data_IF_897812998565
#
_entry.id   IF_897812998565
#
_cell.length_a   1.000
_cell.length_b   1.000
_cell.length_c   1.000
_cell.angle_alpha   90.00
_cell.angle_beta   90.00
_cell.angle_gamma   90.00
#
_symmetry.space_group_name_H-M   'P 1'
#
loop_
_entity.id
_entity.type
_entity.pdbx_description
1 polymer ?
#
# COMPACT_ATOMS: atom_id res chain seq x y z
N UNK A 1 -5.33 -40.91 16.91
CA UNK A 1 -4.68 -39.56 17.35
C UNK A 1 -3.94 -39.40 16.39
N UNK A 2 -3.34 -40.05 15.07
CA UNK A 2 -2.24 -39.18 14.11
C UNK A 2 -3.26 -38.22 13.14
N UNK A 3 -4.71 -38.45 12.91
CA UNK A 3 -5.38 -37.87 11.91
C UNK A 3 -5.78 -36.29 12.43
N UNK A 4 -5.54 -36.03 13.73
CA UNK A 4 -6.15 -34.91 14.51
C UNK A 4 -5.02 -33.73 14.02
N UNK A 5 -3.82 -34.68 14.62
CA UNK A 5 -2.57 -33.75 14.79
C UNK A 5 -2.10 -33.01 13.07
N UNK A 6 -2.29 -34.05 12.27
CA UNK A 6 -1.96 -33.29 10.72
C UNK A 6 -2.80 -32.44 10.10
N UNK A 7 -4.39 -32.14 10.43
CA UNK A 7 -5.05 -31.36 10.03
C UNK A 7 -5.27 -30.33 11.19
N UNK A 8 -4.83 -30.57 12.07
CA UNK A 8 -4.34 -29.05 12.84
C UNK A 8 -3.21 -27.98 12.39
N UNK A 9 -2.34 -29.20 11.86
CA UNK A 9 -1.03 -28.77 11.20
C UNK A 9 -1.31 -27.93 9.98
N UNK A 10 -1.96 -28.64 9.07
CA UNK A 10 -2.38 -27.88 7.38
C UNK A 10 -3.32 -27.01 7.90
N UNK A 11 -4.50 -27.12 8.93
CA UNK A 11 -5.21 -25.63 9.25
C UNK A 11 -4.40 -24.45 9.84
N UNK A 12 -3.56 -24.78 10.45
CA UNK A 12 -2.35 -23.57 10.69
C UNK A 12 -1.50 -23.46 9.91
N UNK A 13 -1.04 -23.70 8.85
CA UNK A 13 -0.49 -23.50 7.71
C UNK A 13 -1.42 -22.67 6.53
N UNK A 14 -2.76 -23.05 6.58
CA UNK A 14 -3.76 -22.34 5.76
C UNK A 14 -3.94 -21.09 6.07
N UNK A 15 -4.05 -20.87 7.71
CA UNK A 15 -4.30 -19.36 8.05
C UNK A 15 -3.25 -18.74 8.02
N UNK A 16 -1.70 -19.48 8.26
CA UNK A 16 -0.54 -18.53 8.10
C UNK A 16 -0.67 -17.54 6.85
N UNK A 17 -0.87 -18.33 5.83
CA UNK A 17 -1.07 -17.93 4.20
C UNK A 17 -1.86 -16.78 4.06
N UNK A 18 -3.09 -16.68 4.92
CA UNK A 18 -4.33 -15.67 5.10
C UNK A 18 -3.26 -14.10 5.10
N UNK A 19 -2.40 -14.11 6.42
CA UNK A 19 -1.72 -12.63 6.39
C UNK A 19 -1.21 -12.01 4.92
N UNK A 20 -0.20 -12.83 4.88
CA UNK A 20 0.38 -12.71 3.79
C UNK A 20 -0.05 -12.59 2.09
N UNK A 21 -1.17 -13.14 1.51
CA UNK A 21 -1.32 -12.25 0.50
C UNK A 21 -1.17 -11.17 -0.27
N UNK A 22 -0.08 -11.11 -1.45
CA UNK A 22 -0.40 -9.96 -2.19
C UNK A 22 -1.59 -9.83 -3.72
N UNK A 23 -1.46 -8.54 -4.12
CA UNK A 23 -1.99 -8.69 -5.31
C UNK A 23 -1.83 -9.93 -6.29
N UNK A 24 -2.73 -10.50 -7.35
CA UNK A 24 -2.78 -11.25 -8.27
C UNK A 24 -1.85 -10.38 -9.55
N UNK A 25 -0.98 -10.67 -10.25
CA UNK A 25 -0.48 -10.37 -11.50
C UNK A 25 -1.47 -9.43 -11.96
N UNK A 26 -2.17 -9.35 -12.44
CA UNK A 26 -3.40 -8.33 -13.00
C UNK A 26 -3.51 -7.32 -12.08
N UNK A 27 -3.71 -7.69 -10.83
CA UNK A 27 -4.09 -6.48 -9.97
C UNK A 27 -2.72 -5.47 -9.60
N UNK A 28 -1.75 -6.36 -9.49
CA UNK A 28 -0.18 -5.65 -10.11
C UNK A 28 -0.22 -4.48 -10.95
N UNK A 29 -0.66 -5.00 -12.20
CA UNK A 29 -0.56 -3.75 -13.49
C UNK A 29 -1.45 -3.09 -13.51
N UNK A 30 -2.37 -3.18 -12.96
CA UNK A 30 -3.16 -2.22 -12.76
C UNK A 30 -2.77 -0.89 -11.77
N UNK A 31 -2.06 -1.62 -10.63
CA UNK A 31 -1.74 -0.78 -9.46
C UNK A 31 -0.57 0.01 -10.54
N UNK A 32 0.36 -0.70 -10.88
CA UNK A 32 1.66 -0.18 -11.75
C UNK A 32 0.97 1.02 -12.56
N UNK A 33 0.14 0.55 -13.09
CA UNK A 33 -0.15 1.82 -14.49
C UNK A 33 -0.44 3.21 -13.71
N UNK A 34 -1.56 2.77 -12.55
CA UNK A 34 -2.43 3.98 -12.35
C UNK A 34 -0.87 4.72 -11.72
N UNK A 35 -0.10 4.38 -10.94
CA UNK A 35 1.10 4.73 -10.33
C UNK A 35 1.81 5.78 -11.74
N UNK A 36 2.39 4.96 -12.40
CA UNK A 36 3.28 5.34 -13.71
C UNK A 36 2.65 6.17 -14.23
N UNK A 37 1.27 6.28 -14.61
CA UNK A 37 0.55 7.39 -15.11
C UNK A 37 0.42 8.69 -14.47
N UNK A 38 0.34 8.68 -13.37
CA UNK A 38 0.16 9.61 -12.00
C UNK A 38 1.71 10.42 -12.49
N UNK A 39 2.88 9.36 -12.12
CA UNK A 39 4.21 10.11 -12.26
C UNK A 39 4.41 11.02 -13.51
N UNK A 40 3.71 10.83 -15.09
CA UNK A 40 3.88 11.46 -15.91
C UNK A 40 3.10 12.84 -15.68
N UNK A 41 2.19 12.22 -15.63
CA UNK A 41 1.09 13.47 -15.20
C UNK A 41 0.27 13.98 -13.84
N UNK A 42 -0.11 14.62 -12.96
CA UNK A 42 -1.04 14.69 -12.00
C UNK A 42 -2.47 15.27 -12.86
N UNK A 43 -3.13 13.84 -12.93
CA UNK A 43 -4.34 14.23 -13.85
C UNK A 43 -5.12 15.36 -12.75
N UNK A 44 -6.40 15.31 -13.80
CA UNK A 44 -6.76 16.64 -12.91
C UNK A 44 -8.17 15.66 -12.26
N UNK A 45 -8.35 14.40 -12.14
CA UNK A 45 -9.05 13.92 -11.63
C UNK A 45 -8.84 13.33 -9.88
N UNK A 46 -7.37 13.79 -9.91
CA UNK A 46 -6.56 13.63 -8.57
C UNK A 46 -7.12 14.57 -7.95
N UNK A 47 -8.18 15.00 -6.52
CA UNK A 47 -8.98 15.78 -5.81
C UNK A 47 -7.23 16.71 -5.49
N UNK A 48 -7.11 18.22 -5.71
CA UNK A 48 -6.21 19.43 -5.18
C UNK A 48 -5.73 19.15 -3.60
N UNK A 49 -6.99 19.18 -2.93
CA UNK A 49 -6.76 18.92 -1.08
C UNK A 49 -6.30 17.41 -0.90
N UNK A 50 -6.27 16.48 -1.49
CA UNK A 50 -5.75 15.15 -1.32
C UNK A 50 -3.96 14.94 -2.36
N UNK A 51 -3.67 15.61 -2.71
CA UNK A 51 -2.11 16.09 -3.41
C UNK A 51 -1.17 15.67 -2.26
N UNK A 52 -1.02 14.78 -1.40
CA UNK A 52 0.02 14.46 -0.60
C UNK A 52 0.52 13.37 -1.13
N UNK A 53 1.08 12.32 0.09
CA UNK A 53 1.74 11.00 -0.23
C UNK A 53 0.74 9.91 0.30
N UNK A 54 -0.37 10.33 1.24
CA UNK A 54 -1.23 9.69 1.29
C UNK A 54 -2.83 9.26 0.59
N UNK A 55 -2.67 10.55 -0.28
CA UNK A 55 -3.51 10.84 -0.98
C UNK A 55 -2.99 9.67 -2.09
N UNK A 56 -1.55 9.98 -2.90
CA UNK A 56 -1.13 9.44 -3.82
C UNK A 56 -1.43 7.50 -3.54
N UNK A 57 -1.34 7.35 -2.82
CA UNK A 57 -1.46 5.76 -2.35
C UNK A 57 -2.70 5.42 -2.22
N UNK A 58 -4.01 6.54 -1.80
CA UNK A 58 -5.23 6.24 -1.70
C UNK A 58 -5.94 6.22 -3.13
N UNK A 59 -5.69 7.35 -4.03
CA UNK A 59 -5.91 7.27 -5.39
C UNK A 59 -5.50 6.11 -6.14
N UNK A 60 -3.80 5.75 -5.85
CA UNK A 60 -3.74 4.72 -6.91
C UNK A 60 -4.24 3.34 -6.71
N UNK A 61 -4.84 3.31 -5.68
CA UNK A 61 -5.71 1.81 -5.32
C UNK A 61 -7.13 2.14 -5.57
N UNK A 62 -7.25 2.99 -5.07
CA UNK A 62 -8.69 3.28 -6.43
C UNK A 62 -8.67 3.49 -7.53
N UNK A 63 -8.31 3.79 -7.92
CA UNK A 63 -7.96 4.17 -9.74
C UNK A 63 -7.81 2.43 -10.39
N UNK A 64 -6.36 2.39 -9.91
CA UNK A 64 -6.10 0.93 -10.43
C UNK A 64 -6.93 -0.38 -10.44
N UNK A 65 -7.54 -0.42 -9.03
CA UNK A 65 -8.31 -1.61 -8.70
C UNK A 65 -9.88 -1.24 -8.83
N UNK A 66 -10.30 -0.23 -9.54
CA UNK A 66 -11.13 0.69 -9.18
C UNK A 66 -12.61 0.26 -7.96
N UNK A 67 -12.00 0.70 -6.64
CA UNK A 67 -12.30 0.68 -5.67
C UNK A 67 -13.25 1.75 -4.86
N UNK A 68 -14.44 1.80 -4.49
CA UNK A 68 -14.85 3.29 -3.68
C UNK A 68 -14.40 3.58 -3.23
N UNK A 69 -14.92 5.09 -3.24
CA UNK A 69 -13.63 6.15 -2.31
C UNK A 69 -13.98 5.84 -0.85
N UNK A 70 -14.75 5.17 -0.19
CA UNK A 70 -15.25 5.20 1.31
C UNK A 70 -14.50 3.28 1.79
N UNK A 71 -13.27 3.09 1.52
CA UNK A 71 -12.40 1.90 1.83
C UNK A 71 -11.53 1.72 2.50
N UNK A 72 -11.19 2.96 3.30
CA UNK A 72 -10.34 3.01 3.98
C UNK A 72 -10.90 3.53 5.71
N UNK A 73 -10.21 2.59 6.49
CA UNK A 73 -10.61 2.48 8.02
C UNK A 73 -10.00 3.69 8.45
N UNK A 74 -10.52 4.23 9.58
CA UNK A 74 -9.96 5.22 10.50
C UNK A 74 -9.41 4.34 11.36
N UNK A 75 -8.86 5.23 12.45
CA UNK A 75 -8.47 4.34 13.21
C UNK A 75 -9.09 3.99 14.49
N UNK A 76 -10.92 4.35 14.58
CA UNK A 76 -12.13 3.69 15.16
C UNK A 76 -12.67 2.39 14.78
N UNK A 77 -11.70 1.87 13.56
CA UNK A 77 -12.55 0.74 12.44
C UNK A 77 -13.56 1.56 11.30
N UNK A 78 -14.02 2.15 11.15
CA UNK A 78 -15.07 2.93 10.44
C UNK A 78 -14.44 3.34 9.31
N UNK A 79 -14.96 2.86 7.98
CA UNK A 79 -14.98 3.14 6.79
C UNK A 79 -15.10 4.68 6.34
N UNK A 80 -14.13 5.26 5.92
CA UNK A 80 -14.19 6.31 4.98
C UNK A 80 -13.58 6.47 4.06
N UNK A 81 -13.32 7.58 3.20
CA UNK A 81 -12.84 8.34 1.78
C UNK A 81 -11.71 9.31 2.29
N UNK A 82 -11.54 9.11 3.43
CA UNK A 82 -10.23 9.96 3.83
C UNK A 82 -9.61 9.62 5.13
N UNK A 83 -8.19 9.21 4.98
CA UNK A 83 -7.22 8.91 6.01
C UNK A 83 -6.11 9.63 6.13
N UNK A 84 -5.34 10.43 7.03
CA UNK A 84 -3.90 10.77 6.68
C UNK A 84 -2.63 9.72 7.07
N UNK A 85 -1.72 10.00 6.50
CA UNK A 85 -0.59 8.80 6.29
C UNK A 85 -0.75 7.85 7.41
N UNK A 86 -0.04 8.07 8.35
CA UNK A 86 -0.22 7.68 9.90
C UNK A 86 -1.17 6.77 9.97
N UNK A 87 -2.70 7.28 9.92
CA UNK A 87 -4.07 6.44 10.21
C UNK A 87 -4.03 5.51 8.78
N UNK A 88 -3.54 5.79 7.44
CA UNK A 88 -4.13 4.86 6.59
C UNK A 88 -2.78 3.66 6.88
N UNK A 89 -1.68 3.99 6.79
CA UNK A 89 -1.08 2.23 7.14
C UNK A 89 -1.08 1.70 8.58
N UNK A 90 -1.67 2.22 9.87
CA UNK A 90 -1.82 1.82 11.16
C UNK A 90 -2.98 0.87 10.54
N UNK A 91 -4.06 1.48 10.09
CA UNK A 91 -5.57 0.48 10.49
C UNK A 91 -5.63 -0.15 8.68
N UNK A 92 -4.96 0.08 7.75
CA UNK A 92 -5.06 -0.32 6.51
C UNK A 92 -4.00 -0.96 5.85
N UNK A 93 -2.75 -1.16 6.99
CA UNK A 93 -1.62 -1.84 6.10
C UNK A 93 -1.34 -2.60 7.65
N UNK A 94 -0.57 -3.89 7.02
CA UNK A 94 0.68 -4.65 7.80
C UNK A 94 2.09 -4.53 7.38
N UNK A 95 2.80 -4.95 8.54
CA UNK A 95 4.44 -4.82 8.14
C UNK A 95 4.76 -6.55 6.95
N UNK A 96 4.82 -6.09 6.14
CA UNK A 96 5.72 -7.47 5.28
C UNK A 96 7.20 -7.31 5.51
N UNK A 97 7.71 -6.69 5.91
CA UNK A 97 9.52 -6.95 6.35
C UNK A 97 9.73 -5.29 6.78
N UNK A 98 11.02 -4.95 7.58
CA UNK A 98 11.88 -4.45 7.86
C UNK A 98 13.62 -4.80 7.41
N UNK A 99 13.62 -5.71 6.59
CA UNK A 99 14.92 -5.91 5.51
C UNK A 99 14.33 -5.70 4.42
N UNK A 100 13.95 -5.22 3.75
CA UNK A 100 13.56 -5.54 2.29
C UNK A 100 14.28 -5.74 1.00
N UNK A 101 14.38 -7.34 0.61
CA UNK A 101 15.07 -7.07 -0.46
C UNK A 101 14.03 -7.26 -1.92
N UNK A 102 14.61 -6.98 -2.80
CA UNK A 102 13.74 -6.71 -4.35
C UNK A 102 12.79 -7.61 -4.83
N UNK A 103 13.67 -9.13 -4.40
CA UNK A 103 12.66 -9.95 -4.64
C UNK A 103 11.45 -10.27 -3.94
N UNK A 104 11.64 -9.85 -2.83
CA UNK A 104 10.16 -10.21 -1.63
C UNK A 104 9.23 -8.95 -1.82
N UNK A 105 9.35 -7.72 -2.92
CA UNK A 105 8.72 -6.81 -2.78
C UNK A 105 7.22 -7.24 -3.98
N UNK A 106 6.19 -6.61 -3.77
CA UNK A 106 5.11 -6.75 -4.83
C UNK A 106 4.76 -5.11 -5.27
N UNK A 107 4.11 -4.95 -6.29
CA UNK A 107 3.67 -3.74 -6.37
C UNK A 107 2.50 -3.32 -5.73
N UNK A 108 2.36 -2.37 -5.36
CA UNK A 108 1.62 -1.56 -4.04
C UNK A 108 2.18 -1.74 -2.94
N UNK A 109 3.05 -2.94 -2.89
CA UNK A 109 3.64 -2.36 -1.38
C UNK A 109 4.02 -0.91 -1.08
N UNK A 110 4.42 -0.63 0.44
CA UNK A 110 4.38 0.66 0.41
C UNK A 110 5.67 1.01 1.24
N UNK A 111 6.54 1.94 1.03
CA UNK A 111 7.70 2.29 2.17
C UNK A 111 7.49 3.12 3.25
N UNK A 112 7.49 3.12 3.98
CA UNK A 112 7.22 3.79 4.91
C UNK A 112 8.24 4.16 5.99
N UNK A 113 8.49 5.92 6.50
CA UNK A 113 9.35 6.73 6.73
C UNK A 113 8.77 7.54 7.92
N UNK A 114 8.77 7.85 8.76
CA UNK A 114 8.53 8.55 10.06
C UNK A 114 9.83 9.56 10.69
N UNK A 115 10.13 10.38 10.77
CA UNK A 115 10.31 11.41 10.83
C UNK A 115 10.21 12.54 11.97
N UNK A 116 10.67 11.74 13.26
CA UNK A 116 9.93 12.92 14.38
C UNK A 116 10.37 14.22 14.72
N UNK A 117 11.43 14.74 13.96
CA UNK A 117 11.89 15.80 14.19
C UNK A 117 10.99 17.17 13.46
N UNK A 118 10.07 16.57 12.50
CA UNK A 118 9.50 17.37 11.73
C UNK A 118 8.42 17.28 12.15
N UNK A 119 7.00 18.46 11.89
CA UNK A 119 5.54 19.12 12.57
C UNK A 119 4.95 17.51 12.47
N UNK A 120 3.75 17.10 12.83
CA UNK A 120 3.22 16.21 12.87
C UNK A 120 2.59 15.64 11.69
N UNK A 121 2.19 16.71 10.48
CA UNK A 121 1.27 16.60 9.27
C UNK A 121 2.44 16.67 8.29
N UNK A 122 4.27 16.45 8.73
CA UNK A 122 5.05 16.40 7.47
C UNK A 122 5.78 15.32 8.22
N UNK A 123 5.57 14.92 9.43
CA UNK A 123 6.66 13.87 9.71
C UNK A 123 6.46 12.13 9.07
N UNK A 124 5.09 11.43 8.34
CA UNK A 124 5.16 10.80 7.98
C UNK A 124 5.35 11.11 5.97
N UNK A 125 6.27 9.98 5.42
CA UNK A 125 6.34 10.02 3.98
C UNK A 125 5.92 8.37 3.28
N UNK A 126 5.49 8.36 2.71
CA UNK A 126 5.20 7.39 1.83
C UNK A 126 5.48 6.88 0.43
N UNK A 127 6.20 5.83 0.06
CA UNK A 127 6.25 5.64 -1.38
C UNK A 127 6.22 4.10 -1.55
N UNK A 128 5.79 4.53 -2.81
CA UNK A 128 4.67 2.87 -3.45
C UNK A 128 5.94 1.85 -4.30
N UNK A 129 6.41 1.06 -3.99
CA UNK A 129 6.78 -0.05 -5.16
C UNK A 129 5.97 -0.33 -5.85
N UNK A 130 6.64 -0.26 -7.24
CA UNK A 130 6.14 -0.53 -8.65
C UNK A 130 6.82 -1.61 -9.54
N UNK A 131 6.19 -2.39 -9.65
CA UNK A 131 7.55 -3.79 -10.63
C UNK A 131 7.01 -3.17 -11.94
N UNK A 132 7.74 -2.83 -12.58
CA UNK A 132 7.72 -2.68 -14.26
C UNK A 132 7.35 -3.91 -14.85
N UNK A 133 5.83 -3.24 -16.07
CA UNK A 133 5.24 -4.78 -16.40
C UNK A 133 6.17 -5.36 -17.46
N UNK A 134 7.12 -4.84 -18.27
CA UNK A 134 8.12 -5.15 -18.96
C UNK A 134 8.94 -6.15 -18.61
N UNK A 135 8.84 -7.54 -19.57
CA UNK A 135 9.19 -8.86 -19.62
C UNK A 135 10.95 -9.34 -19.26
N UNK A 136 11.51 -7.95 -18.58
CA UNK A 136 13.39 -8.10 -19.28
C UNK A 136 13.86 -7.02 -18.05
N UNK A 137 13.18 -6.40 -17.69
CA UNK A 137 13.70 -5.90 -16.36
C UNK A 137 12.89 -6.02 -14.82
N UNK A 138 14.05 -6.98 -14.02
CA UNK A 138 13.63 -7.45 -13.05
C UNK A 138 13.70 -6.27 -11.87
N UNK A 139 14.00 -4.98 -12.06
CA UNK A 139 13.83 -3.86 -11.47
C UNK A 139 12.59 -3.05 -11.19
N UNK A 140 12.23 -2.84 -10.29
CA UNK A 140 11.58 -2.43 -9.02
C UNK A 140 11.76 -0.95 -8.99
N UNK A 141 10.34 0.19 -9.59
CA UNK A 141 10.75 1.47 -9.24
C UNK A 141 9.89 2.04 -8.02
N UNK A 142 9.79 2.91 -7.27
CA UNK A 142 9.96 3.67 -6.76
C UNK A 142 8.68 4.53 -6.74
N UNK A 143 7.60 4.33 -6.64
CA UNK A 143 6.87 6.02 -7.09
C UNK A 143 6.36 6.72 -5.46
N UNK A 144 6.46 7.88 -5.49
CA UNK A 144 5.74 8.91 -4.38
C UNK A 144 5.98 9.83 -4.70
N UNK A 145 4.66 10.45 -3.85
CA UNK A 145 4.83 12.45 -4.09
C UNK A 145 5.87 13.01 -3.56
N UNK A 146 6.36 14.41 -4.23
CA UNK A 146 7.09 14.97 -3.52
C UNK A 146 7.00 15.84 -2.32
N UNK A 147 5.41 15.91 -1.93
CA UNK A 147 5.64 16.27 -0.70
C UNK A 147 4.83 17.88 -0.93
N UNK A 148 5.59 18.18 -2.18
CA UNK A 148 5.09 19.79 -2.41
C UNK A 148 4.03 20.18 -2.75
N UNK A 149 3.26 21.16 -2.37
CA UNK A 149 1.58 21.43 -2.69
C UNK A 149 1.56 22.52 -3.63
N UNK A 150 0.62 22.91 -4.66
CA UNK A 150 0.33 23.63 -5.61
C UNK A 150 1.40 23.56 -6.82
N UNK A 151 1.50 23.90 -7.58
CA UNK A 151 2.13 24.15 -9.07
C UNK A 151 3.62 23.32 -8.63
N UNK A 152 4.27 23.19 -7.45
CA UNK A 152 5.15 22.03 -7.44
C UNK A 152 5.26 21.01 -7.11
N UNK A 153 3.95 20.45 -6.99
CA UNK A 153 3.63 19.17 -6.16
C UNK A 153 3.18 18.54 -7.66
N UNK A 154 4.67 16.53 -7.36
CA UNK A 154 4.71 16.11 -8.34
C UNK A 154 4.30 15.17 -7.46
N UNK A 155 4.23 13.58 -8.52
CA UNK A 155 4.66 12.32 -8.42
C UNK A 155 6.00 12.47 -9.02
N UNK A 156 6.94 11.37 -8.42
CA UNK A 156 8.14 11.06 -8.91
C UNK A 156 8.39 9.60 -9.01
N UNK A 157 9.30 8.88 -9.88
CA UNK A 157 9.56 7.46 -9.90
C UNK A 157 10.91 7.67 -10.19
N UNK A 158 11.92 6.79 -8.80
CA UNK A 158 13.06 6.35 -9.01
C UNK A 158 13.40 5.17 -9.28
N UNK A 159 14.27 4.25 -9.60
CA UNK A 159 14.87 2.84 -9.49
C UNK A 159 15.35 2.13 -7.98
N UNK A 160 14.72 1.55 -7.33
CA UNK A 160 15.04 0.93 -6.34
C UNK A 160 16.08 1.08 -5.86
N UNK A 161 17.28 0.49 -6.80
CA UNK A 161 18.73 0.59 -6.58
C UNK A 161 19.79 2.07 -5.90
N UNK A 162 18.26 2.87 -6.54
CA UNK A 162 19.15 4.61 -6.29
C UNK A 162 18.88 5.30 -4.59
N UNK A 163 17.55 4.40 -4.24
CA UNK A 163 17.60 4.50 -2.95
C UNK A 163 18.96 4.16 -1.82
N UNK A 164 19.90 3.30 -2.45
CA UNK A 164 20.50 3.19 -2.03
C UNK A 164 21.43 3.41 -1.93
N UNK A 165 22.10 4.81 -2.85
CA UNK A 165 22.61 5.86 -2.54
C UNK A 165 23.20 6.16 -1.02
N UNK A 166 24.53 6.33 -0.44
CA UNK A 166 24.55 6.58 0.46
C UNK A 166 24.08 8.21 1.07
N UNK A 167 23.99 8.89 0.52
CA UNK A 167 23.79 10.67 0.63
C UNK A 167 22.28 9.67 0.36
N UNK A 168 21.54 9.28 0.12
CA UNK A 168 19.60 8.94 -0.11
C UNK A 168 19.89 8.79 1.65
N UNK A 169 18.79 10.20 2.52
CA UNK A 169 18.31 10.32 3.29
C UNK A 169 16.61 9.15 3.11
N UNK A 170 16.25 8.37 1.90
CA UNK A 170 15.18 7.51 1.85
C UNK A 170 15.67 5.84 1.75
N UNK A 171 17.02 5.46 2.26
CA UNK A 171 17.53 4.45 2.18
C UNK A 171 16.23 3.53 2.79
N UNK A 172 15.65 2.08 1.98
CA UNK A 172 14.89 1.94 3.09
C UNK A 172 15.74 0.22 3.85
N UNK A 173 16.42 0.47 4.77
CA UNK A 173 17.37 -0.26 5.80
C UNK A 173 17.15 -0.21 6.63
N UNK A 174 17.41 -1.05 7.60
CA UNK A 174 16.89 -1.02 8.96
C UNK A 174 17.86 -0.42 9.91
N UNK A 175 19.56 0.28 9.35
CA UNK A 175 19.79 0.89 9.85
C UNK A 175 19.41 2.56 9.82
N UNK A 176 18.33 3.15 8.84
CA UNK A 176 17.74 4.28 8.74
C UNK A 176 16.85 4.51 9.66
N UNK A 177 17.23 5.11 10.65
CA UNK A 177 16.25 5.53 11.68
C UNK A 177 14.77 6.18 11.40
N UNK A 178 14.58 6.59 10.18
CA UNK A 178 13.26 7.17 9.92
C UNK A 178 12.69 6.17 8.77
N UNK A 179 12.95 5.21 8.40
CA UNK A 179 12.72 3.79 8.06
C UNK A 179 12.15 2.71 8.65
N UNK A 180 10.62 2.65 8.81
CA UNK A 180 9.77 2.20 9.52
C UNK A 180 9.55 0.76 8.76
N UNK A 181 9.70 0.67 7.85
CA UNK A 181 9.49 -0.76 6.87
C UNK A 181 8.44 -0.78 5.98
N UNK A 182 8.23 -2.47 5.00
CA UNK A 182 7.44 -2.19 3.81
C UNK A 182 6.53 -2.59 4.71
N UNK A 183 5.29 -2.12 3.86
CA UNK A 183 4.05 -2.30 4.25
C UNK A 183 3.16 -2.59 3.23
N UNK A 184 1.89 -3.52 3.34
CA UNK A 184 1.14 -4.54 2.39
C UNK A 184 -0.11 -3.81 2.99
N UNK A 185 -1.03 -3.87 2.07
CA UNK A 185 -2.40 -3.84 1.91
C UNK A 185 -3.47 -4.33 2.76
N UNK A 186 -3.92 -4.99 3.80
CA UNK A 186 -5.11 -5.74 4.64
C UNK A 186 -5.77 -5.98 2.79
N UNK A 187 -6.50 -4.80 2.63
CA UNK A 187 -7.62 -5.62 1.49
C UNK A 187 -7.71 -6.37 0.50
N UNK A 188 -6.09 -7.38 0.37
CA UNK A 188 -5.72 -8.54 -0.33
C UNK A 188 -6.67 -9.44 0.92
N UNK A 189 -6.54 -9.87 2.14
CA UNK A 189 -7.14 -10.72 2.20
C UNK A 189 -8.85 -10.23 3.80
N UNK A 190 -8.76 -8.86 3.42
CA UNK A 190 -10.40 -8.34 3.84
C UNK A 190 -10.93 -7.75 2.74
N UNK A 191 -11.64 -8.42 1.85
CA UNK A 191 -11.98 -8.07 0.40
C UNK A 191 -13.47 -6.79 1.33
N UNK A 192 -13.90 -5.42 1.48
CA UNK A 192 -14.95 -5.51 1.70
C UNK A 192 -16.29 -5.42 1.02
N UNK A 193 -16.27 -6.66 -0.08
CA UNK A 193 -17.19 -7.24 -1.01
C UNK A 193 -17.52 -8.32 -0.14
N UNK A 194 -17.09 -8.78 0.54
CA UNK A 194 -17.53 -10.15 1.62
C UNK A 194 -18.60 -9.95 2.55
N UNK A 195 -18.33 -8.49 3.10
CA UNK A 195 -19.17 -8.41 3.56
C UNK A 195 -20.78 -7.55 3.41
N UNK A 196 -20.24 -6.89 2.38
CA UNK A 196 -21.81 -6.73 1.64
C UNK A 196 -22.82 -7.49 0.97
N UNK A 197 -21.96 -8.59 0.39
CA UNK A 197 -22.41 -10.05 0.58
C UNK A 197 -23.36 -10.75 1.60
N UNK A 198 -22.38 -10.47 2.65
CA UNK A 198 -23.06 -11.51 4.07
C UNK A 198 -24.02 -10.42 4.49
N UNK A 199 -23.73 -9.65 4.68
CA UNK A 199 -25.40 -8.45 5.16
C UNK A 199 -26.57 -8.55 4.34
N UNK A 200 -26.01 -8.40 2.98
CA UNK A 200 -27.45 -8.62 2.11
C UNK A 200 -28.33 -9.63 2.05
N UNK A 201 -27.44 -10.79 2.06
CA UNK A 201 -27.66 -12.09 2.41
C UNK A 201 -28.76 -12.17 4.09
N UNK A 202 -28.10 -11.74 4.78
CA UNK A 202 -28.78 -11.90 6.33
C UNK A 202 -29.96 -10.59 6.36
N UNK A 203 -30.04 -10.47 5.46
CA UNK A 203 -31.22 -8.98 5.14
C UNK A 203 -32.30 -9.61 3.91
N UNK A 204 -32.44 -10.68 3.58
CA UNK A 204 -33.03 -11.27 2.49
C UNK A 204 -34.19 -12.32 3.28
N UNK A 205 -33.78 -12.85 4.43
CA UNK A 205 -34.22 -13.59 5.27
C UNK A 205 -35.23 -13.14 6.99
N UNK A 206 -35.27 -11.60 6.92
CA UNK A 206 -36.13 -10.79 7.85
C UNK A 206 -37.33 -10.74 7.30
N UNK A 207 -38.57 -11.02 8.40
CA UNK A 207 -40.12 -11.39 7.98
C UNK A 207 -40.45 -9.88 7.30
#
# INVERSE_FOLDING_TARGET
>A
MRAFVLIFFILFQLLAQADTMGPSPYQEQKLARAALLLAESITGNWDPGQRDCAGFIRFVYRTGLHLPSDIWKNLNGEWTDYVGAAELISANFSIATRQPTQSELVTGDVLVYYNPTKPPTEAWHLMMIVKAPDKGSNQALVVYHNGDRGPKAAVRKVRWSNLFDQTSLWQPTPSNPIFQGVYRWRGWSQPKTLKLEISNLNNKDAP
#
